data_IF_681746251749
#
_entry.id   IF_681746251749
#
_cell.length_a   1.000
_cell.length_b   1.000
_cell.length_c   1.000
_cell.angle_alpha   90.00
_cell.angle_beta   90.00
_cell.angle_gamma   90.00
#
_symmetry.space_group_name_H-M   'P 1'
#
loop_
_entity.id
_entity.type
_entity.pdbx_description
1 polymer ?
#
# COMPACT_ATOMS: atom_id res chain seq x y z
N UNK A 1 -49.35 -43.27 0.36
CA UNK A 1 -48.48 -43.34 0.52
C UNK A 1 -48.33 -41.95 1.31
N UNK A 2 -47.50 -42.29 2.83
CA UNK A 2 -47.36 -40.95 3.80
C UNK A 2 -45.63 -40.83 3.05
N UNK A 3 -45.80 -39.28 2.87
CA UNK A 3 -44.43 -38.71 2.71
C UNK A 3 -44.00 -38.15 4.00
N UNK A 4 -42.76 -38.98 4.61
CA UNK A 4 -42.21 -38.31 5.04
C UNK A 4 -41.35 -36.78 5.12
N UNK A 5 -41.51 -36.18 5.64
CA UNK A 5 -40.74 -34.99 5.82
C UNK A 5 -39.83 -34.86 6.75
N UNK A 6 -38.60 -34.47 6.88
CA UNK A 6 -37.77 -34.73 7.65
C UNK A 6 -37.29 -32.84 7.99
N UNK A 7 -37.80 -32.70 8.97
CA UNK A 7 -37.83 -30.64 9.87
C UNK A 7 -36.60 -31.09 10.33
N UNK A 8 -35.09 -30.40 10.21
CA UNK A 8 -34.07 -29.95 10.61
C UNK A 8 -34.21 -29.38 12.29
N UNK A 9 -35.47 -28.74 12.51
CA UNK A 9 -35.62 -27.78 14.16
C UNK A 9 -35.81 -28.84 14.31
N UNK A 10 -35.05 -29.12 15.64
CA UNK A 10 -35.61 -29.74 16.88
C UNK A 10 -36.28 -29.07 17.74
N UNK A 11 -37.90 -29.96 17.06
CA UNK A 11 -39.31 -29.95 18.10
C UNK A 11 -39.14 -31.37 18.45
N UNK A 12 -39.55 -31.21 20.00
CA UNK A 12 -39.89 -32.71 20.73
C UNK A 12 -40.75 -32.79 20.31
N UNK A 13 -41.54 -33.30 19.54
CA UNK A 13 -42.85 -33.70 19.42
C UNK A 13 -42.79 -35.18 19.86
N UNK A 14 -43.66 -35.66 20.67
CA UNK A 14 -44.04 -36.60 21.63
C UNK A 14 -44.80 -37.55 20.73
N UNK A 15 -43.75 -39.25 20.30
CA UNK A 15 -44.13 -39.60 19.01
C UNK A 15 -43.44 -40.76 18.64
N UNK A 16 -42.97 -41.41 18.86
CA UNK A 16 -42.08 -42.15 18.56
C UNK A 16 -40.53 -41.92 17.44
N UNK A 17 -40.25 -41.14 17.27
CA UNK A 17 -39.59 -40.39 15.84
C UNK A 17 -37.93 -40.31 16.96
N UNK A 18 -37.04 -41.56 16.69
CA UNK A 18 -35.86 -41.20 16.99
C UNK A 18 -35.12 -39.53 16.85
N UNK A 19 -35.35 -38.99 17.84
CA UNK A 19 -34.73 -37.41 17.12
C UNK A 19 -33.16 -37.74 16.43
N UNK A 20 -32.95 -37.36 15.13
CA UNK A 20 -32.01 -37.59 14.47
C UNK A 20 -31.29 -36.72 14.29
N UNK A 21 -31.50 -35.61 15.19
CA UNK A 21 -29.82 -34.27 15.21
C UNK A 21 -28.80 -34.35 15.78
N UNK A 22 -28.74 -35.82 16.34
CA UNK A 22 -27.41 -36.45 16.91
C UNK A 22 -26.96 -37.94 16.00
N UNK A 23 -27.78 -38.02 14.84
CA UNK A 23 -27.51 -39.34 14.09
C UNK A 23 -26.87 -38.73 12.67
N UNK A 24 -27.18 -37.68 12.65
CA UNK A 24 -26.56 -36.47 10.83
C UNK A 24 -25.86 -36.05 10.49
N UNK A 25 -25.08 -36.40 10.48
CA UNK A 25 -23.39 -36.04 10.31
C UNK A 25 -23.45 -35.49 9.51
N UNK A 26 -22.80 -33.92 9.47
CA UNK A 26 -22.46 -32.94 8.86
C UNK A 26 -21.05 -33.41 7.75
N UNK A 27 -21.45 -32.87 6.88
CA UNK A 27 -20.32 -33.28 5.43
C UNK A 27 -20.10 -31.87 5.86
N UNK A 28 -18.42 -31.86 6.37
CA UNK A 28 -17.95 -30.97 5.91
C UNK A 28 -17.02 -30.91 4.63
N UNK A 29 -16.97 -30.00 3.68
CA UNK A 29 -16.05 -29.92 2.70
C UNK A 29 -14.85 -30.05 3.23
N UNK A 30 -13.59 -30.92 2.53
CA UNK A 30 -12.05 -30.64 3.14
C UNK A 30 -11.66 -29.90 1.88
N UNK A 31 -12.19 -28.81 1.49
CA UNK A 31 -11.68 -27.62 0.58
C UNK A 31 -11.47 -26.80 1.48
N UNK A 32 -10.71 -26.05 1.98
CA UNK A 32 -10.22 -24.65 1.93
C UNK A 32 -10.52 -23.54 1.21
N UNK A 33 -11.01 -22.58 1.08
CA UNK A 33 -11.65 -21.77 0.66
C UNK A 33 -11.06 -20.74 1.24
N UNK A 34 -9.88 -20.19 0.15
CA UNK A 34 -9.32 -18.49 1.03
C UNK A 34 -10.22 -17.41 0.85
N UNK A 35 -10.32 -16.01 0.86
CA UNK A 35 -11.34 -15.00 1.02
C UNK A 35 -10.41 -14.44 0.01
N UNK A 36 -10.64 -13.93 -1.38
CA UNK A 36 -10.09 -13.06 -2.38
C UNK A 36 -9.33 -12.09 -1.87
N UNK A 37 -8.35 -11.34 -2.20
CA UNK A 37 -7.79 -10.70 -1.40
C UNK A 37 -6.81 -9.61 -2.28
N UNK A 38 -6.55 -8.18 -1.97
CA UNK A 38 -5.91 -7.67 -2.72
C UNK A 38 -4.39 -7.81 -2.59
N UNK A 39 -3.78 -7.65 -3.95
CA UNK A 39 -2.61 -8.14 -3.55
C UNK A 39 -1.66 -7.04 -3.36
N UNK A 40 -0.77 -6.85 -2.26
CA UNK A 40 0.33 -5.99 -2.06
C UNK A 40 0.99 -5.35 -2.82
N UNK A 41 1.34 -4.01 -3.14
CA UNK A 41 2.24 -3.59 -3.90
C UNK A 41 2.65 -2.48 -4.24
N UNK A 42 2.14 -1.74 -3.08
CA UNK A 42 3.37 -0.70 -2.41
C UNK A 42 4.69 -0.78 -2.14
N UNK A 43 5.15 -1.77 -1.16
CA UNK A 43 6.40 -1.78 -0.74
C UNK A 43 7.12 -2.12 -2.72
N UNK A 44 6.84 -2.37 -3.05
CA UNK A 44 7.61 -2.74 -4.83
C UNK A 44 8.12 -0.71 -5.45
N UNK A 45 7.95 -0.06 -4.49
CA UNK A 45 7.66 1.93 -4.49
C UNK A 45 9.04 1.79 -3.50
N UNK A 46 9.70 1.50 -2.88
CA UNK A 46 10.80 0.91 -1.78
C UNK A 46 12.40 1.03 -2.34
N UNK A 47 13.10 1.57 -2.33
CA UNK A 47 14.10 1.43 -2.84
C UNK A 47 15.15 0.53 -1.67
N UNK A 48 15.48 -0.37 -1.91
CA UNK A 48 16.22 -1.47 -1.27
C UNK A 48 17.98 -0.60 -0.77
N UNK A 49 17.81 -0.64 0.27
CA UNK A 49 19.38 0.19 0.93
C UNK A 49 20.09 -1.37 1.56
N UNK A 50 20.82 -2.24 0.87
CA UNK A 50 21.24 -3.60 1.18
C UNK A 50 22.63 -3.31 2.72
N UNK A 51 22.71 -2.05 2.69
CA UNK A 51 24.38 -2.36 3.38
C UNK A 51 24.37 -2.05 5.01
N UNK A 52 23.11 -2.48 5.93
CA UNK A 52 22.87 -2.60 6.87
C UNK A 52 23.24 -4.04 7.67
N UNK A 53 23.23 -4.81 7.33
CA UNK A 53 23.89 -6.31 7.95
C UNK A 53 24.84 -6.51 8.76
N UNK A 54 26.24 -5.53 8.20
CA UNK A 54 27.15 -5.67 8.97
C UNK A 54 27.23 -4.70 9.56
N UNK A 55 26.79 -3.68 9.85
CA UNK A 55 27.05 -2.73 10.66
C UNK A 55 25.70 -2.74 12.06
N UNK A 56 26.27 -3.14 13.42
CA UNK A 56 25.29 -3.10 14.38
C UNK A 56 24.73 -1.60 14.56
N UNK A 57 23.28 -1.69 14.87
CA UNK A 57 22.79 -0.21 15.50
C UNK A 57 21.00 -0.53 14.85
N UNK A 58 20.62 0.15 15.89
CA UNK A 58 19.08 0.21 15.54
C UNK A 58 18.77 1.46 14.51
N UNK A 59 18.97 2.29 13.94
CA UNK A 59 18.95 3.53 12.66
C UNK A 59 20.10 3.39 11.76
N UNK A 60 20.07 3.27 10.05
CA UNK A 60 20.39 3.49 9.21
C UNK A 60 20.72 5.23 8.98
N UNK A 61 21.41 5.76 8.71
CA UNK A 61 21.72 7.10 8.61
C UNK A 61 22.40 7.25 6.76
N UNK A 62 21.29 7.54 6.16
CA UNK A 62 21.41 7.73 4.56
C UNK A 62 22.24 9.28 4.58
N UNK A 63 23.42 10.01 3.78
CA UNK A 63 23.78 10.90 3.45
C UNK A 63 23.56 11.67 2.10
N UNK A 64 23.19 12.43 2.36
CA UNK A 64 23.08 12.76 0.47
C UNK A 64 23.49 14.06 0.35
N UNK A 65 24.86 14.40 -0.63
CA UNK A 65 25.21 15.46 -0.94
C UNK A 65 24.58 16.12 -1.91
N UNK A 66 24.43 17.54 -1.37
CA UNK A 66 24.14 18.90 -3.17
C UNK A 66 25.25 19.04 -3.48
N UNK A 67 24.71 19.54 -4.90
CA UNK A 67 25.57 19.72 -6.11
C UNK A 67 26.11 20.98 -5.58
N UNK A 68 27.06 21.71 -6.11
CA UNK A 68 28.02 22.44 -6.10
C UNK A 68 27.28 23.62 -6.86
N UNK A 69 27.25 24.84 -6.80
CA UNK A 69 26.30 26.00 -7.60
C UNK A 69 27.20 25.84 -8.96
N UNK A 70 26.57 25.71 -10.38
CA UNK A 70 26.95 26.30 -11.53
C UNK A 70 27.71 27.83 -11.40
N UNK A 71 28.94 27.68 -11.68
CA UNK A 71 29.95 28.25 -12.09
C UNK A 71 29.25 29.02 -13.17
N UNK A 72 29.06 30.84 -13.21
CA UNK A 72 28.91 31.76 -14.14
C UNK A 72 29.87 33.03 -14.66
N UNK A 73 30.83 32.84 -13.82
CA UNK A 73 32.05 33.82 -13.93
C UNK A 73 32.91 33.28 -14.56
N UNK A 74 33.83 34.22 -15.01
CA UNK A 74 35.14 33.83 -16.24
C UNK A 74 36.15 33.91 -15.66
N UNK A 75 37.25 33.25 -15.74
CA UNK A 75 38.58 33.14 -15.15
C UNK A 75 39.24 34.10 -15.94
N UNK A 76 39.99 35.13 -14.72
CA UNK A 76 40.58 35.67 -15.07
C UNK A 76 42.24 35.38 -15.02
N UNK A 77 42.92 35.74 -16.03
CA UNK A 77 44.28 34.91 -16.62
C UNK A 77 45.37 34.60 -15.13
N UNK A 78 45.30 35.74 -14.61
CA UNK A 78 46.62 35.85 -13.53
C UNK A 78 46.01 35.61 -11.88
N UNK A 79 44.70 35.46 -11.92
CA UNK A 79 43.91 35.29 -10.56
C UNK A 79 43.68 33.84 -10.20
N UNK A 80 43.99 33.38 -8.87
CA UNK A 80 44.07 32.15 -8.31
C UNK A 80 42.34 32.18 -8.16
N UNK A 81 41.76 30.58 -8.68
CA UNK A 81 40.32 30.04 -8.09
C UNK A 81 40.09 30.26 -6.62
N UNK A 82 39.12 30.85 -6.13
CA UNK A 82 38.87 31.07 -4.77
C UNK A 82 38.18 29.17 -4.29
N UNK A 83 38.53 28.57 -3.30
CA UNK A 83 38.05 27.23 -3.04
C UNK A 83 36.63 27.28 -2.81
N UNK A 84 35.59 26.81 -3.28
CA UNK A 84 34.14 26.92 -2.95
C UNK A 84 34.23 25.30 -1.89
N UNK A 85 33.60 25.65 -1.18
CA UNK A 85 32.99 24.98 0.15
C UNK A 85 32.14 23.94 -0.19
N UNK A 86 32.32 22.54 0.11
CA UNK A 86 31.36 21.71 -0.54
C UNK A 86 30.41 22.06 1.00
N UNK A 87 29.06 21.97 0.29
CA UNK A 87 27.58 22.35 1.47
C UNK A 87 27.79 21.49 2.36
N UNK A 88 27.21 21.19 3.54
CA UNK A 88 26.84 20.20 4.77
C UNK A 88 26.30 19.17 4.12
N UNK A 89 26.50 17.38 3.89
CA UNK A 89 25.49 16.74 3.58
C UNK A 89 23.77 16.53 4.52
N UNK A 90 23.06 16.97 3.63
CA UNK A 90 21.95 16.19 4.60
C UNK A 90 21.37 14.70 4.92
N UNK A 91 21.17 14.97 6.10
CA UNK A 91 21.04 13.16 6.03
C UNK A 91 19.71 12.78 6.50
N UNK A 92 19.25 11.55 6.11
CA UNK A 92 17.85 11.20 6.09
C UNK A 92 18.04 9.66 7.13
N UNK A 93 17.40 9.54 8.30
CA UNK A 93 17.46 8.68 9.39
C UNK A 93 16.68 7.37 8.87
N UNK A 94 16.80 6.36 9.08
CA UNK A 94 15.47 4.99 9.01
C UNK A 94 15.98 4.21 10.12
N UNK A 95 15.06 4.49 11.16
CA UNK A 95 14.82 3.64 12.46
C UNK A 95 14.56 2.13 11.92
N UNK A 96 15.29 1.26 12.58
CA UNK A 96 14.49 -0.04 12.22
C UNK A 96 13.85 -0.57 13.53
N UNK A 97 12.92 -1.18 13.29
CA UNK A 97 11.55 -2.24 13.88
C UNK A 97 11.10 -3.72 14.12
N UNK A 98 11.29 -3.90 15.39
CA UNK A 98 11.05 -5.29 14.93
C UNK A 98 9.65 -5.63 14.58
N UNK A 99 9.21 -5.92 13.72
CA UNK A 99 7.64 -6.33 13.47
C UNK A 99 7.54 -8.04 13.30
N UNK A 100 5.84 -8.29 13.69
CA UNK A 100 5.98 -9.72 13.90
C UNK A 100 4.44 -10.07 14.46
N UNK A 101 3.96 -11.27 13.71
CA UNK A 101 2.79 -11.30 13.96
C UNK A 101 2.59 -13.35 14.38
N UNK A 102 1.82 -13.80 15.35
CA UNK A 102 1.80 -15.13 15.52
C UNK A 102 0.67 -15.94 16.00
N UNK A 103 0.44 -16.62 15.96
CA UNK A 103 -1.19 -17.81 15.92
C UNK A 103 -0.60 -18.55 16.72
N UNK A 104 -1.46 -19.39 18.10
CA UNK A 104 -1.12 -20.22 18.36
C UNK A 104 -1.69 -21.74 17.58
N UNK A 105 -1.18 -22.95 17.48
CA UNK A 105 -1.62 -24.10 17.02
C UNK A 105 -1.71 -24.99 18.13
N UNK A 106 -3.20 -24.57 18.33
CA UNK A 106 -3.13 -26.38 19.32
C UNK A 106 -3.62 -27.99 18.96
N UNK A 107 -2.89 -28.61 19.70
CA UNK A 107 -2.69 -30.09 19.40
C UNK A 107 -4.16 -30.60 19.22
N UNK A 108 -5.49 -30.12 19.43
CA UNK A 108 -6.64 -30.33 20.06
C UNK A 108 -7.15 -30.30 18.70
N UNK A 109 -7.30 -29.05 17.88
CA UNK A 109 -7.01 -28.57 16.65
C UNK A 109 -6.81 -29.58 15.54
N UNK A 110 -5.60 -29.44 15.72
CA UNK A 110 -4.93 -30.90 14.43
C UNK A 110 -5.50 -31.97 14.64
N UNK A 111 -5.85 -32.49 15.82
CA UNK A 111 -6.40 -34.09 16.02
C UNK A 111 -7.99 -34.01 15.43
N UNK A 112 -8.55 -33.28 15.83
CA UNK A 112 -10.05 -33.22 15.31
C UNK A 112 -10.77 -31.82 14.08
N UNK A 113 -9.89 -31.64 13.28
CA UNK A 113 -10.17 -30.86 12.28
C UNK A 113 -10.18 -31.88 11.35
N UNK A 114 -10.97 -31.81 10.09
CA UNK A 114 -11.11 -32.51 9.03
C UNK A 114 -9.71 -32.06 7.88
N UNK A 115 -9.89 -30.90 8.28
CA UNK A 115 -8.78 -30.70 7.03
C UNK A 115 -7.13 -29.96 7.82
N UNK A 116 -6.63 -30.27 6.52
CA UNK A 116 -5.32 -29.99 6.74
C UNK A 116 -5.20 -28.36 7.26
N UNK A 117 -4.79 -28.24 8.52
CA UNK A 117 -4.64 -26.50 9.15
C UNK A 117 -3.30 -25.94 9.15
N UNK A 118 -2.56 -26.64 9.37
CA UNK A 118 -1.10 -26.03 9.04
C UNK A 118 -0.56 -25.33 7.57
N UNK A 119 -1.27 -25.56 6.38
CA UNK A 119 -1.06 -25.04 5.18
C UNK A 119 -1.93 -23.81 5.06
N UNK A 120 -3.25 -23.91 5.93
CA UNK A 120 -3.98 -23.09 5.75
C UNK A 120 -3.31 -21.56 6.64
N UNK A 121 -2.84 -22.10 8.03
CA UNK A 121 -2.06 -21.19 8.94
C UNK A 121 -0.66 -20.53 7.91
N UNK A 122 -0.42 -21.25 7.24
CA UNK A 122 0.94 -20.68 7.08
C UNK A 122 0.58 -19.74 5.86
N UNK A 123 -0.32 -19.80 4.92
CA UNK A 123 -0.87 -19.31 3.93
C UNK A 123 -1.53 -17.68 4.47
N UNK A 124 -2.41 -17.89 5.47
CA UNK A 124 -2.72 -16.54 6.07
C UNK A 124 -1.89 -15.72 6.49
N UNK A 125 -0.55 -16.11 7.35
CA UNK A 125 0.17 -15.62 8.45
C UNK A 125 1.29 -15.40 7.03
N UNK A 126 1.63 -15.92 5.90
CA UNK A 126 1.82 -14.92 4.54
C UNK A 126 1.49 -13.90 3.93
N UNK A 127 0.26 -13.75 4.26
CA UNK A 127 -0.52 -12.55 3.31
C UNK A 127 -0.59 -11.71 4.62
N UNK A 128 -0.59 -12.05 5.97
CA UNK A 128 -0.78 -11.03 6.95
C UNK A 128 1.11 -10.32 7.16
N UNK A 129 1.95 -10.88 6.96
CA UNK A 129 3.08 -10.60 6.67
C UNK A 129 3.70 -9.41 5.57
N UNK A 130 3.00 -9.50 4.37
CA UNK A 130 2.99 -9.16 3.40
C UNK A 130 1.99 -7.82 3.09
N UNK A 131 0.33 -7.96 3.72
CA UNK A 131 -0.42 -6.77 4.28
C UNK A 131 0.53 -5.64 4.99
N UNK A 132 1.24 -6.21 6.37
CA UNK A 132 1.85 -5.96 7.28
C UNK A 132 2.86 -4.23 6.69
N UNK A 133 3.74 -5.18 5.85
CA UNK A 133 4.90 -4.51 5.05
C UNK A 133 4.59 -3.36 4.24
N UNK A 134 3.11 -3.90 3.52
CA UNK A 134 2.57 -2.62 2.53
C UNK A 134 1.91 -1.70 3.69
N UNK A 135 1.57 -1.53 3.76
CA UNK A 135 0.87 -1.05 5.14
C UNK A 135 1.92 -0.06 6.13
N UNK A 136 2.74 -0.53 6.76
CA UNK A 136 4.30 0.25 7.11
C UNK A 136 4.80 1.46 6.16
N UNK A 137 4.84 0.97 4.47
CA UNK A 137 5.49 1.26 3.21
C UNK A 137 4.39 2.58 2.98
N UNK A 138 3.03 2.22 2.89
CA UNK A 138 1.88 3.37 2.84
C UNK A 138 1.92 4.64 3.80
N UNK A 139 2.58 4.11 5.27
CA UNK A 139 1.89 4.85 6.61
C UNK A 139 2.83 5.80 6.13
N UNK A 140 4.35 5.44 5.74
CA UNK A 140 5.38 6.67 5.49
C UNK A 140 5.33 7.11 4.26
N UNK A 141 4.79 6.42 3.18
CA UNK A 141 4.59 7.50 1.60
C UNK A 141 3.58 8.44 1.86
N UNK A 142 2.39 7.96 2.69
CA UNK A 142 1.43 9.44 3.07
C UNK A 142 1.80 10.26 3.63
N UNK A 143 3.26 10.22 4.37
CA UNK A 143 3.08 11.39 5.11
C UNK A 143 4.18 12.35 4.37
N UNK A 144 4.57 13.54 4.53
CA UNK A 144 4.66 14.27 3.98
C UNK A 144 4.61 16.17 3.73
N UNK A 145 5.20 16.94 3.68
CA UNK A 145 4.62 18.45 3.20
C UNK A 145 3.89 18.76 1.78
N UNK A 146 4.88 17.72 0.39
CA UNK A 146 4.07 18.11 -0.94
C UNK A 146 2.78 17.63 -1.06
N UNK A 147 2.53 18.43 -1.04
CA UNK A 147 0.32 18.00 -1.17
C UNK A 147 0.30 19.41 -2.04
N UNK A 148 -0.96 18.27 -2.77
CA UNK A 148 -1.63 18.83 -3.72
C UNK A 148 -3.18 18.57 -3.19
N UNK A 149 -4.35 19.89 -3.14
CA UNK A 149 -5.17 19.77 -2.39
C UNK A 149 -6.33 19.53 -3.65
N UNK A 150 -7.27 19.21 -4.13
CA UNK A 150 -8.00 18.51 -5.55
C UNK A 150 -9.42 19.89 -5.06
N UNK A 151 -9.98 20.28 -6.01
CA UNK A 151 -10.83 21.52 -5.96
C UNK A 151 -10.08 22.95 -5.93
N UNK A 152 -11.02 23.90 -6.51
CA UNK A 152 -10.51 25.24 -6.08
C UNK A 152 -10.88 25.87 -5.17
N UNK A 153 -11.00 25.27 -3.89
CA UNK A 153 -10.94 26.20 -2.94
C UNK A 153 -10.13 25.47 -1.69
N UNK A 154 -9.79 24.55 -1.94
CA UNK A 154 -9.50 23.18 -0.99
C UNK A 154 -7.99 23.39 -0.58
N UNK A 155 -7.67 24.02 0.44
CA UNK A 155 -5.98 24.68 1.01
C UNK A 155 -5.52 23.50 2.01
N UNK A 156 -6.67 22.73 2.79
CA UNK A 156 -6.22 21.29 3.63
C UNK A 156 -6.78 20.41 3.27
N UNK A 157 -6.50 19.43 3.83
CA UNK A 157 -7.21 17.39 3.84
C UNK A 157 -8.88 18.21 4.29
N UNK A 158 -9.14 19.35 5.43
CA UNK A 158 -10.48 19.24 6.21
C UNK A 158 -11.17 19.74 5.43
N UNK A 159 -10.71 20.76 4.19
CA UNK A 159 -11.79 21.56 3.30
C UNK A 159 -12.02 21.01 2.12
N UNK A 160 -11.16 19.43 1.88
CA UNK A 160 -11.83 18.71 0.36
C UNK A 160 -13.35 18.09 0.70
N UNK A 161 -14.02 18.12 -0.04
CA UNK A 161 -15.40 18.17 -0.55
C UNK A 161 -15.73 16.81 -1.14
N UNK A 162 -16.67 16.10 -1.12
CA UNK A 162 -17.08 14.91 -2.01
C UNK A 162 -16.66 15.14 -3.79
N UNK A 163 -17.39 16.66 -4.05
CA UNK A 163 -16.90 16.95 -5.14
C UNK A 163 -15.53 17.50 -5.91
N UNK A 164 -15.11 17.62 -5.09
CA UNK A 164 -13.08 17.85 -5.08
C UNK A 164 -13.05 16.77 -5.97
N UNK A 165 -12.88 15.65 -6.69
CA UNK A 165 -12.92 14.98 -7.28
C UNK A 165 -11.35 14.99 -7.97
N UNK A 166 -10.08 14.01 -8.14
CA UNK A 166 -8.95 14.14 -8.37
C UNK A 166 -9.17 14.61 -10.38
N UNK A 167 -8.49 15.49 -10.83
CA UNK A 167 -8.37 15.95 -12.27
C UNK A 167 -7.45 15.66 -12.91
N UNK A 168 -7.49 15.48 -13.82
CA UNK A 168 -6.04 15.51 -15.08
C UNK A 168 -5.00 16.86 -14.87
N UNK A 169 -5.58 18.22 -14.28
CA UNK A 169 -5.12 19.10 -14.17
C UNK A 169 -4.18 18.49 -12.89
N UNK A 170 -4.65 18.02 -12.12
CA UNK A 170 -3.54 18.19 -10.99
C UNK A 170 -2.55 16.76 -10.33
N UNK A 171 -2.98 15.71 -11.44
CA UNK A 171 -1.79 14.83 -12.27
C UNK A 171 -0.92 15.75 -13.07
N UNK A 172 -0.72 16.44 -14.10
CA UNK A 172 -0.43 17.07 -14.49
C UNK A 172 0.83 18.38 -13.63
N UNK A 173 -0.39 18.63 -12.97
CA UNK A 173 0.62 20.00 -11.59
C UNK A 173 1.36 19.30 -10.92
N UNK A 174 1.30 18.02 -10.54
CA UNK A 174 2.24 16.66 -9.80
C UNK A 174 3.32 16.82 -10.61
N UNK A 175 2.92 16.21 -11.91
CA UNK A 175 4.61 15.80 -12.72
C UNK A 175 5.12 17.04 -13.14
N UNK A 176 4.42 17.97 -13.18
CA UNK A 176 5.27 19.31 -13.64
C UNK A 176 6.43 19.51 -12.25
N UNK A 177 5.66 19.79 -11.08
CA UNK A 177 6.36 19.77 -9.47
C UNK A 177 7.69 18.96 -9.69
N UNK A 178 7.39 17.72 -9.84
CA UNK A 178 8.28 16.55 -9.66
C UNK A 178 9.43 16.88 -11.26
N UNK A 179 9.45 17.26 -12.50
CA UNK A 179 9.99 17.76 -13.50
C UNK A 179 11.01 18.99 -12.68
N UNK A 180 10.46 19.82 -11.99
CA UNK A 180 10.76 21.18 -11.48
C UNK A 180 11.95 20.82 -10.61
N UNK A 181 11.75 20.05 -9.71
CA UNK A 181 12.19 19.76 -8.83
C UNK A 181 13.89 18.62 -9.31
N UNK A 182 13.95 18.15 -10.46
CA UNK A 182 14.98 17.31 -11.36
C UNK A 182 14.52 15.72 -10.39
N UNK A 183 13.57 15.77 -10.33
CA UNK A 183 13.13 14.15 -9.84
C UNK A 183 13.76 13.24 -11.12
N UNK A 184 14.08 12.19 -10.78
CA UNK A 184 13.96 11.11 -11.72
C UNK A 184 13.20 10.29 -11.77
N UNK A 185 12.64 9.82 -13.03
CA UNK A 185 11.31 8.72 -13.64
C UNK A 185 12.19 7.31 -12.92
N UNK A 186 10.65 6.84 -12.68
CA UNK A 186 10.96 5.40 -12.08
C UNK A 186 10.91 4.29 -12.80
N UNK A 187 10.17 4.38 -14.19
CA UNK A 187 9.87 3.57 -15.20
C UNK A 187 10.60 4.25 -16.95
N UNK A 188 11.38 4.23 -17.11
CA UNK A 188 11.79 5.37 -18.02
C UNK A 188 11.39 6.56 -18.26
N UNK A 189 10.55 7.30 -18.64
CA UNK A 189 10.27 8.25 -18.88
C UNK A 189 9.14 8.72 -17.81
N UNK A 190 8.40 8.20 -17.03
CA UNK A 190 7.03 7.37 -16.32
C UNK A 190 7.50 7.68 -14.41
N UNK A 191 6.84 8.69 -14.27
CA UNK A 191 6.37 8.46 -12.70
C UNK A 191 5.22 7.37 -11.89
N UNK A 192 5.79 7.31 -10.95
CA UNK A 192 4.25 5.96 -10.26
C UNK A 192 3.63 6.44 -9.93
N UNK A 193 2.65 5.99 -10.20
CA UNK A 193 0.86 6.70 -9.52
C UNK A 193 0.21 5.70 -8.98
N UNK A 194 0.07 5.47 -7.77
CA UNK A 194 -0.69 4.40 -7.16
C UNK A 194 -1.85 5.10 -6.62
N UNK A 195 -3.09 5.02 -6.97
CA UNK A 195 -4.68 5.61 -6.99
C UNK A 195 -5.39 4.27 -6.85
N UNK A 196 -6.33 5.02 -5.95
CA UNK A 196 -7.54 4.04 -5.26
C UNK A 196 -8.60 3.99 -6.66
N UNK A 197 -9.63 2.73 -6.39
CA UNK A 197 -10.65 2.34 -7.55
C UNK A 197 -11.22 3.40 -7.76
N UNK A 198 -12.02 4.35 -6.68
CA UNK A 198 -13.15 5.30 -6.79
C UNK A 198 -12.57 6.26 -7.37
N UNK A 199 -11.05 6.76 -7.16
CA UNK A 199 -10.38 8.00 -7.16
C UNK A 199 -10.53 7.74 -8.95
N UNK A 200 -10.00 6.57 -9.56
CA UNK A 200 -9.69 6.33 -10.65
C UNK A 200 -11.07 6.02 -11.54
N UNK A 201 -12.10 5.88 -10.72
CA UNK A 201 -13.51 5.96 -11.76
C UNK A 201 -13.53 7.56 -12.20
N UNK A 202 -13.56 8.23 -10.92
CA UNK A 202 -13.68 9.75 -11.25
C UNK A 202 -12.52 10.74 -12.51
N UNK A 203 -11.62 10.23 -12.43
CA UNK A 203 -10.70 10.32 -13.51
C UNK A 203 -10.89 9.58 -14.60
N UNK A 204 -11.21 8.56 -14.74
CA UNK A 204 -11.64 8.40 -16.15
C UNK A 204 -12.54 8.77 -16.51
N UNK A 205 -13.88 9.40 -16.07
CA UNK A 205 -15.31 10.01 -16.16
C UNK A 205 -15.37 11.62 -16.50
N UNK A 206 -13.95 11.90 -16.57
CA UNK A 206 -13.59 13.19 -17.36
C UNK A 206 -13.28 13.03 -18.50
N UNK A 207 -14.37 14.57 -19.04
CA UNK A 207 -14.39 14.33 -20.50
C UNK A 207 -13.83 15.93 -21.47
N UNK A 208 -13.19 15.64 -22.12
CA UNK A 208 -12.93 16.74 -23.20
C UNK A 208 -11.24 16.94 -23.55
N UNK A 209 -10.96 18.19 -24.19
CA UNK A 209 -10.09 18.57 -25.00
C UNK A 209 -8.50 18.22 -23.76
N UNK A 210 -7.73 17.63 -23.92
CA UNK A 210 -6.37 17.17 -23.13
C UNK A 210 -6.78 16.59 -21.67
N UNK A 211 -7.99 15.83 -21.23
CA UNK A 211 -8.33 15.49 -20.47
C UNK A 211 -7.97 13.24 -20.93
N UNK A 212 -8.44 13.18 -19.75
CA UNK A 212 -7.67 11.41 -19.56
C UNK A 212 -8.29 10.24 -20.63
N UNK A 213 -9.89 11.27 -20.83
CA UNK A 213 -10.41 9.98 -22.03
C UNK A 213 -10.20 10.28 -23.40
N UNK A 214 -9.68 11.53 -23.78
CA UNK A 214 -9.40 12.30 -25.11
C UNK A 214 -8.26 11.57 -25.57
N UNK A 215 -6.69 11.32 -25.12
CA UNK A 215 -5.41 10.72 -25.58
C UNK A 215 -6.01 9.02 -25.71
N UNK A 216 -6.52 8.48 -24.73
CA UNK A 216 -6.85 6.97 -24.69
C UNK A 216 -7.82 6.75 -25.90
N UNK A 217 -8.62 7.26 -26.19
CA UNK A 217 -10.01 7.19 -27.58
C UNK A 217 -8.49 6.77 -28.54
N UNK A 218 -7.61 7.43 -28.57
CA UNK A 218 -6.60 6.95 -30.02
C UNK A 218 -5.35 6.12 -30.20
N UNK A 219 -4.77 5.47 -28.65
CA UNK A 219 -3.74 4.74 -28.64
C UNK A 219 -4.62 3.61 -28.68
N UNK A 220 -5.38 3.00 -28.02
CA UNK A 220 -5.76 1.46 -28.54
C UNK A 220 -7.07 1.38 -27.65
N UNK A 221 -8.17 0.44 -28.68
CA UNK A 221 -9.76 0.49 -28.13
C UNK A 221 -9.27 -0.94 -27.40
N UNK A 222 -8.75 -1.94 -27.22
CA UNK A 222 -8.62 -2.86 -26.11
C UNK A 222 -8.89 -2.22 -25.30
N UNK A 223 -7.99 -1.56 -24.73
CA UNK A 223 -7.26 -0.53 -22.88
C UNK A 223 -8.83 -0.65 -22.49
N UNK A 224 -9.78 -0.14 -22.82
CA UNK A 224 -11.00 0.60 -22.45
C UNK A 224 -12.03 -0.97 -22.17
N UNK A 225 -11.70 -2.09 -22.76
CA UNK A 225 -12.35 -3.25 -22.30
C UNK A 225 -11.84 -3.98 -21.32
N UNK A 226 -10.47 -4.01 -21.45
CA UNK A 226 -9.60 -4.47 -20.01
C UNK A 226 -9.39 -3.42 -19.09
N UNK A 227 -9.99 -2.20 -18.40
CA UNK A 227 -10.12 -1.85 -17.61
C UNK A 227 -8.75 -0.72 -16.69
N UNK A 228 -7.59 -1.11 -17.93
CA UNK A 228 -6.18 -0.81 -17.69
C UNK A 228 -6.29 0.64 -17.97
N UNK A 229 -5.61 1.14 -16.57
CA UNK A 229 -5.61 2.88 -16.11
C UNK A 229 -3.93 3.43 -17.16
N UNK A 230 -2.95 2.38 -17.86
CA UNK A 230 -2.40 2.67 -18.47
C UNK A 230 -1.33 4.07 -17.87
N UNK A 231 -0.52 4.83 -18.81
CA UNK A 231 -0.23 5.98 -18.63
C UNK A 231 -1.19 7.29 -19.10
N UNK A 232 -0.45 8.33 -18.18
CA UNK A 232 -1.48 9.37 -18.63
C UNK A 232 -0.19 11.07 -18.20
N UNK A 233 0.09 11.51 -18.74
CA UNK A 233 1.07 12.84 -18.52
C UNK A 233 2.26 12.59 -18.18
N UNK A 234 2.57 11.17 -18.36
CA UNK A 234 4.33 11.26 -17.80
C UNK A 234 4.36 10.21 -16.05
N UNK A 235 2.92 10.19 -15.96
CA UNK A 235 2.64 8.85 -15.22
C UNK A 235 1.96 7.51 -15.39
N UNK A 236 2.54 6.37 -14.94
CA UNK A 236 2.24 5.58 -15.11
C UNK A 236 1.21 4.71 -13.73
N UNK A 237 0.17 4.74 -13.83
CA UNK A 237 -1.01 4.19 -12.68
C UNK A 237 -1.11 3.07 -12.59
N UNK A 238 -0.46 2.06 -11.22
CA UNK A 238 -1.38 1.25 -10.69
C UNK A 238 -2.70 1.29 -9.65
N UNK A 239 -3.73 0.97 -9.97
CA UNK A 239 -4.84 0.62 -8.69
C UNK A 239 -4.76 -0.07 -8.13
N UNK A 240 -4.96 0.16 -6.88
CA UNK A 240 -4.87 -0.54 -5.36
C UNK A 240 -6.22 -0.19 -4.71
N UNK A 241 -6.97 -0.96 -4.11
CA UNK A 241 -7.86 -0.60 -3.19
C UNK A 241 -6.88 -0.39 -1.68
N UNK A 242 -5.25 -0.96 -1.44
CA UNK A 242 -4.86 -0.48 -0.41
C UNK A 242 -4.50 0.95 -0.33
N UNK A 243 -4.62 1.71 -1.34
CA UNK A 243 -4.18 3.66 -1.24
C UNK A 243 -5.19 3.50 -0.05
N UNK A 244 -4.37 4.88 0.77
CA UNK A 244 -5.04 5.09 2.21
C UNK A 244 -6.32 5.76 1.32
N UNK A 245 -7.07 5.88 2.34
CA UNK A 245 -8.58 6.88 2.94
C UNK A 245 -8.93 6.96 3.89
N UNK A 246 -9.51 8.22 4.32
CA UNK A 246 -9.66 8.51 5.73
C UNK A 246 -10.77 9.25 5.10
N UNK A 247 -11.97 9.62 6.31
CA UNK A 247 -13.06 10.23 6.37
C UNK A 247 -12.43 11.47 7.37
N UNK A 248 -11.83 12.33 6.53
CA UNK A 248 -10.95 13.29 7.50
C UNK A 248 -10.82 14.83 6.66
N UNK A 249 -12.25 15.09 5.78
CA UNK A 249 -12.54 15.90 4.41
C UNK A 249 -13.66 16.71 5.23
N UNK A 250 -14.13 17.90 4.83
CA UNK A 250 -15.28 18.73 4.77
C UNK A 250 -16.69 17.95 5.23
N UNK A 251 -17.09 18.16 6.22
CA UNK A 251 -18.34 17.44 6.38
C UNK A 251 -18.50 17.72 8.35
N UNK A 252 -19.95 18.20 8.70
CA UNK A 252 -20.31 18.65 10.16
C UNK A 252 -20.82 17.33 10.74
N UNK A 253 -21.30 16.30 9.90
CA UNK A 253 -22.12 15.66 10.33
C UNK A 253 -21.65 14.15 9.71
N UNK A 254 -20.80 13.87 9.17
CA UNK A 254 -20.03 13.08 8.37
C UNK A 254 -19.21 13.34 7.67
N UNK A 255 -17.82 13.47 8.37
CA UNK A 255 -16.63 13.95 7.47
C UNK A 255 -16.78 12.75 6.05
N UNK A 256 -16.42 13.54 4.72
CA UNK A 256 -16.09 12.88 3.60
C UNK A 256 -15.22 12.10 3.45
N UNK A 257 -14.81 11.15 2.56
CA UNK A 257 -13.76 10.61 2.35
C UNK A 257 -12.67 11.06 1.72
N UNK A 258 -11.17 11.43 2.15
CA UNK A 258 -9.95 11.83 0.95
C UNK A 258 -9.51 10.94 1.03
N UNK A 259 -8.89 10.43 -0.73
CA UNK A 259 -8.00 9.70 -0.97
C UNK A 259 -6.75 10.39 -1.18
N UNK A 260 -5.90 9.56 -1.28
CA UNK A 260 -4.27 10.06 -0.96
C UNK A 260 -3.74 9.34 -2.30
N UNK A 261 -3.73 9.89 -3.48
CA UNK A 261 -3.06 9.69 -4.84
C UNK A 261 -1.54 10.31 -4.77
N UNK A 262 -0.65 8.87 -4.97
CA UNK A 262 0.85 9.40 -4.67
C UNK A 262 1.39 9.16 -6.04
N UNK A 263 1.94 10.49 -6.21
CA UNK A 263 3.18 10.74 -7.25
C UNK A 263 4.29 10.26 -6.86
N UNK A 264 5.26 8.98 -7.33
CA UNK A 264 6.41 9.17 -6.70
C UNK A 264 7.84 8.96 -7.90
N UNK A 265 8.78 9.55 -8.18
CA UNK A 265 9.80 8.94 -8.65
C UNK A 265 11.05 8.26 -7.80
N UNK A 266 12.19 7.88 -8.75
CA UNK A 266 13.12 7.53 -8.15
C UNK A 266 13.78 8.13 -6.78
N UNK A 267 14.22 6.61 -5.35
CA UNK A 267 14.58 6.92 -4.23
C UNK A 267 13.84 8.13 -3.59
N UNK A 268 12.27 8.20 -3.82
CA UNK A 268 11.20 8.50 -3.01
C UNK A 268 11.57 8.00 -1.79
N UNK A 269 11.27 6.43 -1.95
CA UNK A 269 11.08 5.96 -0.58
C UNK A 269 12.18 4.91 -0.04
N UNK A 270 12.77 4.89 0.16
CA UNK A 270 13.61 4.03 1.07
C UNK A 270 13.36 2.83 1.59
N UNK A 271 14.13 2.07 1.48
CA UNK A 271 13.62 0.47 2.65
C UNK A 271 15.03 0.37 3.12
N UNK A 272 15.24 0.09 5.04
CA UNK A 272 16.24 -0.78 5.12
C UNK A 272 15.77 -1.87 6.02
N UNK A 273 16.66 -2.95 5.68
CA UNK A 273 16.24 -4.10 6.02
C UNK A 273 17.47 -5.04 7.39
N UNK A 274 17.18 -5.07 8.14
CA UNK A 274 18.41 -5.93 8.98
C UNK A 274 18.22 -6.93 8.82
N UNK A 275 16.96 -7.26 8.68
CA UNK A 275 16.66 -9.33 8.69
C UNK A 275 15.12 -9.00 7.87
N UNK A 276 15.20 -9.93 6.96
CA UNK A 276 14.08 -10.44 6.03
C UNK A 276 12.85 -10.47 6.72
N UNK A 277 11.73 -10.26 6.49
CA UNK A 277 10.90 -10.88 6.66
C UNK A 277 10.61 -11.68 6.69
N UNK A 278 10.17 -13.34 7.14
CA UNK A 278 10.14 -14.51 6.88
C UNK A 278 9.17 -15.14 8.17
N UNK A 279 8.95 -16.23 7.54
CA UNK A 279 7.89 -17.40 8.89
C UNK A 279 8.71 -18.01 9.23
N UNK A 280 8.30 -18.38 10.58
CA UNK A 280 8.94 -18.57 11.80
C UNK A 280 8.11 -19.89 12.37
N UNK A 281 8.33 -20.99 12.61
CA UNK A 281 7.48 -22.06 13.35
C UNK A 281 8.31 -21.99 14.90
N UNK A 282 7.59 -21.65 15.85
CA UNK A 282 8.29 -21.91 16.92
C UNK A 282 8.25 -23.36 17.42
N UNK A 283 8.92 -23.43 18.41
CA UNK A 283 8.76 -24.61 19.70
C UNK A 283 7.45 -24.74 20.24
N UNK A 284 7.17 -25.99 20.87
CA UNK A 284 6.23 -26.12 21.57
C UNK A 284 6.46 -25.09 23.05
N UNK A 285 5.61 -24.62 23.08
CA UNK A 285 5.97 -23.58 24.45
C UNK A 285 4.85 -23.82 25.87
N UNK A 286 4.39 -24.94 25.73
CA UNK A 286 3.47 -25.07 26.96
C UNK A 286 3.99 -27.10 27.45
N UNK A 287 4.48 -27.05 28.71
CA UNK A 287 4.80 -28.03 29.52
C UNK A 287 3.98 -29.28 29.30
N UNK A 288 2.55 -29.74 28.41
CA UNK A 288 2.12 -30.92 27.74
C UNK A 288 1.91 -30.46 26.69
N UNK A 289 3.20 -29.99 25.60
CA UNK A 289 3.35 -29.74 24.58
C UNK A 289 2.11 -29.46 23.61
N UNK A 290 1.58 -28.69 24.22
CA UNK A 290 -0.21 -28.82 23.24
C UNK A 290 -0.30 -27.29 22.37
N UNK A 291 0.80 -26.72 22.47
CA UNK A 291 0.53 -25.08 21.92
C UNK A 291 2.15 -25.00 21.25
N UNK A 292 2.00 -25.16 19.30
CA UNK A 292 3.11 -24.84 18.62
C UNK A 292 2.71 -23.37 18.28
N UNK A 293 3.22 -22.23 17.99
CA UNK A 293 3.22 -20.93 17.65
C UNK A 293 4.10 -21.25 16.17
N UNK A 294 3.19 -20.28 15.26
CA UNK A 294 3.53 -20.22 13.62
C UNK A 294 2.95 -18.59 13.68
N UNK A 295 3.95 -18.20 13.28
CA UNK A 295 4.10 -16.56 12.59
C UNK A 295 5.19 -16.24 12.22
N UNK A 296 4.84 -15.11 11.84
CA UNK A 296 6.03 -14.25 11.00
C UNK A 296 7.73 -12.75 11.81
N UNK A 297 8.31 -13.03 11.81
CA UNK A 297 8.82 -11.90 12.25
C UNK A 297 9.91 -11.39 11.26
N UNK A 298 10.66 -9.93 11.32
CA UNK A 298 11.29 -9.07 10.83
C UNK A 298 11.85 -7.97 10.93
N UNK A 299 12.93 -7.19 10.78
CA UNK A 299 13.49 -6.30 11.38
C UNK A 299 13.60 -5.43 9.73
N UNK A 300 12.91 -4.08 9.77
CA UNK A 300 13.03 -3.08 8.50
C UNK A 300 12.40 -1.79 9.41
N UNK A 301 12.84 -1.04 8.24
CA UNK A 301 12.82 0.54 8.64
C UNK A 301 12.21 0.78 7.46
N UNK A 302 11.45 2.24 6.91
CA UNK A 302 10.86 3.19 5.96
C UNK A 302 11.29 4.39 6.33
N UNK A 303 11.83 5.10 5.61
CA UNK A 303 11.65 6.61 5.68
C UNK A 303 11.82 6.96 3.95
N UNK A 304 11.06 8.24 3.99
CA UNK A 304 10.92 8.94 2.68
C UNK A 304 12.46 9.78 2.70
N UNK A 305 12.96 9.34 1.46
CA UNK A 305 14.67 9.17 1.25
C UNK A 305 14.62 11.15 0.68
N UNK A 306 14.03 10.92 -0.45
CA UNK A 306 13.86 12.53 -1.29
C UNK A 306 12.35 13.10 -1.61
N UNK A 307 11.81 14.24 -0.39
CA UNK A 307 10.81 14.64 -0.76
C UNK A 307 10.40 15.21 -1.50
N UNK A 308 11.45 15.83 -2.32
CA UNK A 308 11.15 16.49 -4.06
C UNK A 308 10.87 15.81 -4.89
N UNK A 309 10.90 14.05 -4.81
CA UNK A 309 10.54 13.21 -5.73
C UNK A 309 9.55 12.42 -4.97
N UNK A 310 8.64 13.49 -3.99
CA UNK A 310 7.28 12.55 -4.25
C UNK A 310 6.21 13.99 -3.82
N UNK A 311 4.95 13.14 -4.77
CA UNK A 311 3.55 14.23 -4.51
C UNK A 311 2.90 13.78 -3.90
N UNK A 312 1.98 13.90 -3.24
CA UNK A 312 0.36 13.43 -2.92
C UNK A 312 -0.48 14.37 -3.48
N UNK A 313 -1.31 13.42 -3.67
CA UNK A 313 -2.78 14.36 -4.00
C UNK A 313 -3.68 14.04 -3.42
N UNK A 314 -4.07 15.04 -2.72
CA UNK A 314 -5.98 14.66 -1.82
C UNK A 314 -6.84 15.14 -2.54
N UNK A 315 -8.02 14.39 -3.05
CA UNK A 315 -8.78 14.67 -3.26
C UNK A 315 -10.44 13.59 -2.92
N UNK A 316 -11.35 13.93 -3.40
CA UNK A 316 -12.44 13.60 -2.67
C UNK A 316 -12.82 12.37 -3.71
N UNK A 317 -14.42 11.44 -4.07
CA UNK A 317 -14.75 10.71 -4.86
C UNK A 317 -15.77 11.03 -4.65
N UNK A 318 -16.90 11.24 -6.22
CA UNK A 318 -18.13 10.88 -6.56
C UNK A 318 -18.95 9.84 -5.86
N UNK A 319 -17.90 8.74 -6.04
CA UNK A 319 -18.71 7.65 -5.30
C UNK A 319 -18.98 7.24 -3.50
N UNK A 320 -17.58 8.04 -2.99
CA UNK A 320 -17.86 8.10 -1.72
C UNK A 320 -19.06 9.32 -1.03
N UNK A 321 -20.02 9.56 -1.53
CA UNK A 321 -20.58 10.94 -1.45
C UNK A 321 -21.78 9.67 -0.33
#
# INVERSE_FOLDING_TARGET
MASVTYTTTGSSSLGGTVGSAGLVQKAYDRLLEFALRSEPLIRSVADKRPAQQSVPGSTVVLQRYVDLSAVTGTLTENDDVDAVGMSTPTSVTITLNEYGNSVLVTRAIELFSLADIDPAIANIIAFNLADSIDGLAMTTLRQGSNVIYSGSTATSTATITAAATLSSANVRKAVAKLRANKSVPRKGSLYWAGIHPEVSHDLRAESGAAQWRDPHNYSSPENIWAGEIGSYEGAYFVETPRMYKAADGSGSSAANSVYRTIIAGQQALAEAVAEEPHVVIGPVVDRLMRHRPMGWYGVLGFARYREEALYRIESGSSIAA
#
